data_IF_414844139874
#
_entry.id   IF_414844139874
#
_cell.length_a   1.000
_cell.length_b   1.000
_cell.length_c   1.000
_cell.angle_alpha   90.00
_cell.angle_beta   90.00
_cell.angle_gamma   90.00
#
_symmetry.space_group_name_H-M   'P 1'
#
loop_
_entity.id
_entity.type
_entity.pdbx_description
1 polymer ?
#
# COMPACT_ATOMS: atom_id res chain seq x y z
N UNK A 1 13.84 13.90 -16.33
CA UNK A 1 12.44 13.52 -16.73
C UNK A 1 12.25 13.69 -17.91
N UNK A 2 11.10 12.63 -18.34
CA UNK A 2 10.67 12.06 -19.54
C UNK A 2 9.24 12.32 -19.46
N UNK A 3 8.29 12.96 -20.20
CA UNK A 3 6.80 13.92 -20.32
C UNK A 3 7.06 15.15 -20.01
N UNK A 4 6.04 15.35 -18.87
CA UNK A 4 5.96 16.75 -17.99
C UNK A 4 5.49 17.48 -19.25
N UNK A 5 4.52 17.21 -20.35
CA UNK A 5 4.03 18.47 -21.22
C UNK A 5 2.01 18.53 -20.99
N UNK A 6 1.29 19.00 -20.95
CA UNK A 6 0.05 19.19 -20.99
C UNK A 6 -0.56 18.98 -22.34
N UNK A 7 -1.35 17.86 -22.32
CA UNK A 7 -2.03 17.93 -23.85
C UNK A 7 -3.30 18.04 -23.58
N UNK A 8 -3.95 19.35 -24.78
CA UNK A 8 -5.11 19.60 -24.88
C UNK A 8 -5.35 20.92 -22.92
N UNK A 9 -6.70 20.78 -22.75
CA UNK A 9 -7.45 21.15 -21.65
C UNK A 9 -7.39 20.26 -20.21
N UNK A 10 -7.12 19.07 -20.48
CA UNK A 10 -7.55 17.43 -19.87
C UNK A 10 -6.97 16.88 -19.20
N UNK A 11 -5.31 17.08 -20.47
CA UNK A 11 -4.77 15.86 -20.59
C UNK A 11 -3.22 16.11 -20.00
N UNK A 12 -2.63 15.17 -19.46
CA UNK A 12 -1.06 15.70 -19.10
C UNK A 12 -0.35 14.20 -19.86
N UNK A 13 0.73 14.03 -20.28
CA UNK A 13 1.37 13.37 -21.17
C UNK A 13 2.27 12.76 -19.38
N UNK A 14 2.28 10.65 -19.87
CA UNK A 14 2.98 10.02 -19.05
C UNK A 14 4.11 10.54 -18.47
N UNK A 15 4.70 10.96 -17.11
CA UNK A 15 6.00 11.33 -16.81
C UNK A 15 6.20 10.92 -15.75
N UNK A 16 8.00 10.78 -15.99
CA UNK A 16 8.99 9.82 -14.75
C UNK A 16 9.76 11.06 -14.91
N UNK A 17 9.94 11.24 -13.48
CA UNK A 17 10.90 12.66 -12.39
C UNK A 17 11.71 11.01 -12.13
N UNK A 18 13.17 11.26 -12.89
CA UNK A 18 14.24 10.36 -11.99
C UNK A 18 14.86 11.40 -11.26
N UNK A 19 15.77 10.92 -10.23
CA UNK A 19 16.87 11.56 -9.28
C UNK A 19 15.79 12.39 -8.17
N UNK A 20 14.96 11.74 -7.68
CA UNK A 20 13.60 12.37 -6.93
C UNK A 20 14.17 12.29 -5.34
N UNK A 21 14.12 13.27 -4.33
CA UNK A 21 14.63 13.47 -3.19
C UNK A 21 13.36 13.13 -2.57
N UNK A 22 13.72 12.92 -1.12
CA UNK A 22 12.81 13.05 0.16
C UNK A 22 12.00 13.91 0.37
N UNK A 23 12.90 15.41 0.07
CA UNK A 23 12.30 16.59 0.35
C UNK A 23 11.64 17.21 -0.55
N UNK A 24 10.87 16.53 -1.78
CA UNK A 24 10.18 16.79 -3.24
C UNK A 24 8.99 16.35 -2.58
N UNK A 25 7.99 17.59 -2.65
CA UNK A 25 6.23 17.76 -2.50
C UNK A 25 5.70 16.17 -3.28
N UNK A 26 6.37 15.22 -4.34
CA UNK A 26 5.91 14.64 -4.82
C UNK A 26 6.38 13.33 -4.27
N UNK A 27 7.50 13.33 -3.35
CA UNK A 27 7.31 11.96 -1.91
C UNK A 27 6.85 12.00 -0.67
N UNK A 28 5.94 13.12 -0.46
CA UNK A 28 5.26 13.32 0.92
C UNK A 28 3.96 13.56 0.17
N UNK A 29 3.56 14.03 -0.62
CA UNK A 29 1.91 14.77 -1.36
C UNK A 29 1.36 13.05 -2.05
N UNK A 30 0.75 12.47 -2.01
CA UNK A 30 -0.02 11.47 -2.91
C UNK A 30 -0.31 12.53 -4.55
N UNK A 31 0.13 11.93 -5.21
CA UNK A 31 -0.01 12.48 -7.09
C UNK A 31 -0.98 11.90 -7.78
N UNK A 32 -2.19 12.56 -7.75
CA UNK A 32 -3.33 11.77 -8.43
C UNK A 32 -3.01 12.32 -9.51
N UNK A 33 -2.09 12.01 -10.60
CA UNK A 33 -1.98 11.80 -12.05
C UNK A 33 -0.95 10.86 -12.66
N UNK A 34 -0.64 11.10 -13.84
CA UNK A 34 -0.18 10.62 -14.58
C UNK A 34 2.00 10.19 -14.00
N UNK A 35 1.95 10.61 -12.99
CA UNK A 35 3.51 11.04 -12.62
C UNK A 35 4.10 9.65 -11.91
N UNK A 36 5.28 9.61 -12.27
CA UNK A 36 6.17 8.49 -11.50
C UNK A 36 7.15 9.09 -10.99
N UNK A 37 7.51 8.63 -9.60
CA UNK A 37 8.76 9.61 -9.50
C UNK A 37 9.65 8.43 -8.71
N UNK A 38 10.94 8.33 -9.07
CA UNK A 38 11.69 7.28 -8.80
C UNK A 38 13.06 8.13 -8.41
N UNK A 39 13.13 7.33 -7.07
CA UNK A 39 14.35 7.29 -6.06
C UNK A 39 15.18 6.32 -6.63
N UNK A 40 16.40 6.61 -5.81
CA UNK A 40 17.60 5.51 -5.89
C UNK A 40 17.54 5.26 -4.61
N UNK A 41 17.99 4.29 -4.44
CA UNK A 41 18.59 3.15 -2.98
C UNK A 41 19.99 2.97 -2.97
N UNK A 42 20.70 2.32 -2.42
CA UNK A 42 21.83 1.71 -1.93
C UNK A 42 21.64 -0.14 -1.52
N UNK A 43 20.66 0.06 -0.70
CA UNK A 43 20.69 -0.75 0.27
C UNK A 43 19.41 -1.32 0.59
N UNK A 44 19.18 -2.64 1.03
CA UNK A 44 17.80 -3.19 1.62
C UNK A 44 17.29 -2.41 2.40
N UNK A 45 17.81 -2.17 3.37
CA UNK A 45 17.34 -1.41 4.53
C UNK A 45 17.35 -0.08 4.31
N UNK A 46 17.88 1.18 3.19
CA UNK A 46 17.49 1.98 3.21
C UNK A 46 15.72 1.87 2.21
N UNK A 47 15.66 1.08 1.02
CA UNK A 47 14.73 1.15 0.61
C UNK A 47 14.02 1.19 1.82
N UNK A 48 13.72 0.08 2.48
CA UNK A 48 12.45 0.06 3.54
C UNK A 48 12.13 1.13 3.87
N UNK A 49 13.47 1.75 4.70
CA UNK A 49 12.99 3.22 5.73
C UNK A 49 12.87 3.64 4.64
N UNK A 50 13.28 4.01 3.58
CA UNK A 50 12.43 5.19 2.61
C UNK A 50 10.79 4.84 1.95
N UNK A 51 10.66 3.39 2.14
CA UNK A 51 9.30 2.70 1.28
C UNK A 51 8.15 3.05 2.80
N UNK A 52 8.89 3.11 4.22
CA UNK A 52 8.22 3.12 5.30
C UNK A 52 8.06 4.49 5.55
N UNK A 53 8.03 5.35 4.63
CA UNK A 53 8.78 7.31 5.25
C UNK A 53 7.44 7.66 4.35
N UNK A 54 6.33 7.18 4.67
CA UNK A 54 5.40 8.00 4.93
C UNK A 54 3.72 7.97 5.59
N UNK A 55 3.00 8.95 5.74
CA UNK A 55 1.43 8.53 6.53
C UNK A 55 0.74 7.58 5.89
N UNK A 56 1.04 6.97 4.55
CA UNK A 56 0.12 6.29 4.16
C UNK A 56 0.75 4.38 4.10
N UNK A 57 -0.25 3.78 4.51
CA UNK A 57 -0.02 2.31 4.02
C UNK A 57 -0.90 1.24 3.45
N UNK A 58 -1.58 1.88 2.14
CA UNK A 58 -2.28 0.53 1.84
C UNK A 58 -1.88 -0.39 0.78
N UNK A 59 -1.15 -0.18 -0.37
CA UNK A 59 -0.27 -1.07 -1.28
C UNK A 59 1.12 -1.11 -1.55
N UNK A 60 1.83 -1.85 -1.46
CA UNK A 60 3.04 -1.74 -1.88
C UNK A 60 3.90 -2.81 -2.84
N UNK A 61 4.56 -2.63 -3.85
CA UNK A 61 4.84 -3.79 -4.53
C UNK A 61 6.36 -3.99 -4.59
N UNK A 62 7.45 -5.26 -4.95
CA UNK A 62 8.71 -5.07 -5.53
C UNK A 62 8.83 -6.45 -5.84
N UNK A 63 10.36 -6.39 -6.20
CA UNK A 63 10.56 -7.45 -7.36
C UNK A 63 11.92 -8.46 -6.85
N UNK A 64 11.86 -9.85 -6.41
CA UNK A 64 13.17 -10.00 -5.84
C UNK A 64 12.59 -11.96 -6.57
N UNK A 65 13.91 -12.51 -6.89
CA UNK A 65 13.70 -14.07 -6.95
C UNK A 65 14.75 -14.65 -5.67
N UNK A 66 14.97 -13.92 -4.70
CA UNK A 66 15.31 -14.14 -3.37
C UNK A 66 14.72 -14.65 -2.74
N UNK A 67 13.87 -15.93 -1.96
CA UNK A 67 12.60 -16.28 -1.25
C UNK A 67 13.24 -15.35 0.24
N UNK A 68 14.59 -15.24 0.55
CA UNK A 68 14.82 -14.77 2.12
C UNK A 68 14.61 -13.78 2.17
N UNK A 69 14.99 -12.75 0.81
CA UNK A 69 14.51 -11.32 0.76
C UNK A 69 13.31 -11.02 0.61
N UNK A 70 12.56 -11.89 -0.15
CA UNK A 70 10.70 -11.67 -0.04
C UNK A 70 10.41 -11.79 1.55
N UNK A 71 10.77 -12.73 1.94
CA UNK A 71 10.13 -12.84 3.61
C UNK A 71 10.48 -11.58 4.68
N UNK A 72 11.81 -11.28 4.30
CA UNK A 72 12.64 -10.07 5.01
C UNK A 72 11.83 -8.67 4.77
N UNK A 73 11.35 -8.71 3.64
CA UNK A 73 11.01 -7.17 2.88
C UNK A 73 10.08 -7.04 3.13
N UNK A 74 9.26 -8.29 2.57
CA UNK A 74 7.18 -8.05 3.06
C UNK A 74 7.03 -7.72 4.38
N UNK A 75 7.85 -8.60 4.90
CA UNK A 75 7.65 -8.53 6.65
C UNK A 75 7.93 -6.98 7.25
N UNK A 76 8.69 -6.44 6.44
CA UNK A 76 9.68 -5.18 7.12
C UNK A 76 8.87 -3.91 6.33
N UNK A 77 7.78 -4.17 5.42
CA UNK A 77 6.98 -2.53 4.70
C UNK A 77 5.34 -2.95 5.66
N UNK A 78 5.56 -1.65 6.05
CA UNK A 78 4.13 -0.93 6.24
C UNK A 78 3.26 -0.49 5.74
N UNK A 79 2.67 -1.92 5.22
CA UNK A 79 1.33 -1.66 4.04
C UNK A 79 0.74 -2.71 4.36
N UNK A 80 -0.39 -2.37 4.23
CA UNK A 80 -1.98 -3.64 4.02
C UNK A 80 -1.73 -4.73 2.90
N UNK A 81 -0.63 -4.39 1.62
CA UNK A 81 -0.91 -5.33 1.10
C UNK A 81 0.51 -4.80 0.56
N UNK A 82 1.12 -5.92 0.41
CA UNK A 82 2.25 -6.42 -0.26
C UNK A 82 2.55 -7.46 -1.82
N UNK A 83 2.35 -6.71 -3.02
CA UNK A 83 2.51 -7.58 -4.25
C UNK A 83 4.04 -8.18 -4.34
N UNK A 84 4.27 -9.20 -4.40
CA UNK A 84 5.55 -9.77 -4.91
C UNK A 84 5.84 -10.10 -6.24
N UNK A 85 6.28 -9.77 -6.98
CA UNK A 85 6.35 -9.86 -8.28
C UNK A 85 5.15 -10.14 -9.27
N UNK A 86 4.38 -9.18 -8.64
CA UNK A 86 3.13 -8.95 -9.41
C UNK A 86 2.24 -7.35 -9.18
N UNK A 87 1.79 -7.09 -10.42
CA UNK A 87 1.26 -5.41 -10.15
C UNK A 87 -0.37 -5.45 -9.90
N UNK A 88 -0.69 -6.92 -9.80
CA UNK A 88 -1.71 -7.46 -9.18
C UNK A 88 -2.16 -8.36 -8.44
N UNK A 89 -3.37 -7.38 -7.02
CA UNK A 89 -3.12 -8.02 -6.19
C UNK A 89 -4.63 -7.99 -5.32
N UNK A 90 -5.16 -7.08 -6.35
CA UNK A 90 -6.62 -6.94 -5.74
C UNK A 90 -7.79 -7.79 -6.64
N UNK A 91 -7.84 -9.23 -5.64
CA UNK A 91 -9.26 -10.66 -5.53
C UNK A 91 -9.88 -10.31 -4.72
N UNK A 92 -11.10 -10.99 -5.19
CA UNK A 92 -12.16 -11.02 -3.91
C UNK A 92 -12.24 -12.17 -2.70
N UNK A 93 -10.96 -12.84 -2.78
CA UNK A 93 -10.61 -13.87 -2.05
C UNK A 93 -9.96 -13.40 -1.23
N UNK A 94 -8.86 -12.39 -1.11
CA UNK A 94 -8.06 -11.97 -0.56
C UNK A 94 -8.48 -10.78 0.52
N UNK A 95 -7.77 -10.15 1.44
CA UNK A 95 -8.59 -9.02 2.48
C UNK A 95 -7.55 -7.76 1.80
N UNK A 96 -8.49 -6.91 1.06
CA UNK A 96 -7.69 -5.81 1.10
C UNK A 96 -8.18 -4.76 1.67
N UNK A 97 -7.32 -3.82 1.82
CA UNK A 97 -7.00 -2.90 2.87
C UNK A 97 -5.69 -2.24 3.06
N UNK A 98 -6.11 -0.94 3.97
CA UNK A 98 -4.78 -0.32 4.70
C UNK A 98 -4.27 -0.18 5.89
N UNK A 99 -3.48 0.03 6.63
CA UNK A 99 -2.66 0.69 7.37
C UNK A 99 -2.35 2.06 7.69
N UNK A 100 -2.16 2.79 8.75
CA UNK A 100 -1.69 4.26 8.69
C UNK A 100 -3.27 5.53 8.55
N UNK A 101 -2.54 6.05 7.90
CA UNK A 101 -4.01 7.16 7.15
C UNK A 101 -4.27 5.76 5.46
N UNK A 102 -4.34 5.56 5.23
CA UNK A 102 -5.17 4.75 4.44
C UNK A 102 -6.43 3.91 4.65
N UNK A 103 -6.69 4.19 5.99
CA UNK A 103 -7.67 3.75 6.96
C UNK A 103 -7.44 2.17 7.29
N UNK A 104 -8.56 1.90 8.33
CA UNK A 104 -8.74 0.85 9.48
C UNK A 104 -9.66 -0.57 8.51
N UNK A 105 -9.49 -1.48 8.84
CA UNK A 105 -10.59 -2.15 8.36
C UNK A 105 -9.82 -3.25 6.75
N UNK A 106 -10.85 -3.97 6.47
CA UNK A 106 -10.34 -4.91 5.33
C UNK A 106 -11.56 -5.00 4.65
N UNK A 107 -11.71 -4.89 3.39
CA UNK A 107 -12.71 -5.62 2.66
C UNK A 107 -12.19 -6.99 2.04
N UNK A 108 -13.43 -7.67 1.34
CA UNK A 108 -13.82 -9.04 0.62
C UNK A 108 -13.02 -10.04 1.67
N UNK A 109 -12.84 -11.73 1.18
CA UNK A 109 -12.39 -12.23 1.84
C UNK A 109 -13.51 -12.56 3.03
N UNK A 110 -13.00 -13.24 3.73
CA UNK A 110 -14.04 -13.27 5.15
C UNK A 110 -14.08 -12.48 6.13
N UNK A 111 -12.89 -11.53 6.53
CA UNK A 111 -12.29 -10.48 7.00
C UNK A 111 -13.58 -9.46 6.37
N UNK A 112 -13.93 -9.32 5.32
CA UNK A 112 -15.06 -8.41 4.78
C UNK A 112 -16.29 -7.79 5.95
N UNK A 113 -16.59 -9.24 6.45
CA UNK A 113 -18.03 -8.89 7.05
C UNK A 113 -17.48 -8.47 8.38
N UNK A 114 -16.51 -8.33 8.98
CA UNK A 114 -16.28 -8.04 10.36
C UNK A 114 -16.33 -6.99 10.75
N UNK A 115 -16.58 -5.48 9.29
CA UNK A 115 -16.53 -4.30 9.71
C UNK A 115 -18.28 -3.93 10.10
N UNK A 116 -18.81 -4.92 9.76
CA UNK A 116 -20.62 -5.08 9.51
C UNK A 116 -21.19 -5.74 10.58
N UNK A 117 -20.67 -6.37 11.69
CA UNK A 117 -21.01 -6.93 12.37
C UNK A 117 -20.53 -6.61 14.05
N UNK A 118 -21.52 -7.19 14.74
CA UNK A 118 -20.94 -6.58 16.44
C UNK A 118 -20.96 -7.90 16.91
N UNK A 119 -20.00 -8.27 18.05
CA UNK A 119 -19.86 -9.53 18.40
C UNK A 119 -20.60 -8.96 19.78
N UNK A 120 -21.44 -10.11 20.27
CA UNK A 120 -22.82 -10.17 21.48
C UNK A 120 -22.54 -11.11 22.44
N UNK A 121 -21.64 -11.31 23.75
CA UNK A 121 -21.91 -12.33 24.82
C UNK A 121 -23.60 -12.38 25.45
N UNK A 122 -23.60 -13.22 25.42
CA UNK A 122 -24.98 -13.86 25.74
C UNK A 122 -24.87 -15.05 26.88
N UNK A 123 -25.36 -14.62 28.16
CA UNK A 123 -24.88 -15.66 29.41
C UNK A 123 -26.56 -15.88 30.04
N UNK A 124 -26.81 -17.57 29.31
CA UNK A 124 -28.22 -17.64 30.28
C UNK A 124 -27.85 -18.26 31.35
N UNK A 125 -28.18 -18.18 32.38
CA UNK A 125 -28.39 -18.89 33.75
C UNK A 125 -29.15 -19.45 33.81
N UNK A 126 -29.99 -19.84 35.47
CA UNK A 126 -31.09 -21.24 35.21
C UNK A 126 -32.37 -20.75 35.25
N UNK A 127 -33.19 -21.01 34.19
CA UNK A 127 -34.48 -20.32 33.83
C UNK A 127 -34.91 -21.05 34.65
N UNK A 128 -34.65 -22.35 35.26
CA UNK A 128 -36.20 -23.10 35.96
C UNK A 128 -36.40 -22.53 37.55
N UNK A 129 -36.04 -21.45 37.36
CA UNK A 129 -36.62 -20.79 38.92
C UNK A 129 -37.57 -19.92 39.20
#
# INVERSE_FOLDING_TARGET
MVGGHKVGERFYTPTVLADVSSEMLCAKEETFGPVAPVFRFETEAEVIKLANATEFGLASYFYSRDIGRIFRVGEALEYGMVGVNTGLISTAEVPFGGVKQSGLGREGARQGIDDYVEIKYLCLGDINR
#
